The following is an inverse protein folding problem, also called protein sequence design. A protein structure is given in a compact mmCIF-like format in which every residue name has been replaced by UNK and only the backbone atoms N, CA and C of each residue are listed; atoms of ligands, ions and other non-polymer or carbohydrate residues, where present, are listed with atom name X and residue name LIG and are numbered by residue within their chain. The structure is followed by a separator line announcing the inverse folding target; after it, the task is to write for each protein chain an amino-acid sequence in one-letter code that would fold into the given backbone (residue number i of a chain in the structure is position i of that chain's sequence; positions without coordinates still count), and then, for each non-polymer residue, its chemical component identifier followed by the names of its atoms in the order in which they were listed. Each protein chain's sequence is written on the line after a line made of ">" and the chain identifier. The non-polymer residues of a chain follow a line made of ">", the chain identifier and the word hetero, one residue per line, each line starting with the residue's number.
data_IF_932374612627
#
_entry.id   IF_932374612627
#
_cell.length_a   1.000
_cell.length_b   1.000
_cell.length_c   1.000
_cell.angle_alpha   90.00
_cell.angle_beta   90.00
_cell.angle_gamma   90.00
#
_symmetry.space_group_name_H-M   'P 1'
#
loop_
_entity.id
_entity.type
_entity.pdbx_description
1 polymer ?
#
# COMPACT_ATOMS: atom_id res chain seq x y z
N UNK A 1 87.22 -31.74 -24.90
CA UNK A 1 87.18 -32.34 -26.49
C UNK A 1 85.49 -32.25 -26.99
N UNK A 2 84.88 -31.43 -27.66
CA UNK A 2 84.11 -31.19 -28.25
C UNK A 2 83.29 -31.16 -27.95
N UNK A 3 82.51 -29.89 -28.09
CA UNK A 3 81.41 -28.87 -28.51
C UNK A 3 80.50 -29.98 -29.74
N UNK A 4 78.74 -30.05 -29.46
CA UNK A 4 78.26 -29.11 -30.20
C UNK A 4 76.61 -29.63 -29.83
N UNK A 5 75.83 -29.10 -30.39
CA UNK A 5 75.04 -27.96 -31.07
C UNK A 5 73.84 -27.34 -30.67
N UNK A 6 73.59 -26.17 -31.13
CA UNK A 6 72.21 -24.89 -30.99
C UNK A 6 71.35 -25.14 -30.77
N UNK A 7 70.59 -24.06 -30.25
CA UNK A 7 69.28 -23.46 -29.75
C UNK A 7 68.06 -23.12 -30.74
N UNK A 8 67.31 -23.45 -30.72
CA UNK A 8 66.21 -22.94 -31.02
C UNK A 8 65.22 -21.98 -30.23
N UNK A 9 65.18 -20.80 -30.84
CA UNK A 9 64.12 -19.67 -31.39
C UNK A 9 62.73 -19.38 -30.20
N UNK A 10 63.27 -18.29 -29.47
CA UNK A 10 62.74 -17.51 -28.23
C UNK A 10 61.20 -17.98 -28.40
N UNK A 11 60.64 -17.89 -27.24
CA UNK A 11 59.25 -17.54 -27.03
C UNK A 11 58.90 -16.27 -25.94
N UNK A 12 57.92 -15.30 -27.13
CA UNK A 12 57.09 -14.53 -26.38
C UNK A 12 56.72 -14.18 -24.65
N UNK A 13 57.02 -13.61 -24.16
CA UNK A 13 56.84 -12.83 -22.81
C UNK A 13 55.33 -13.15 -22.34
N UNK A 14 55.25 -13.09 -21.27
CA UNK A 14 53.67 -12.64 -20.40
C UNK A 14 53.56 -11.47 -20.27
N UNK A 15 52.15 -10.73 -20.81
CA UNK A 15 51.40 -9.50 -20.06
C UNK A 15 51.25 -9.44 -18.99
N UNK A 16 51.56 -7.98 -18.27
CA UNK A 16 51.62 -7.81 -17.12
C UNK A 16 49.92 -7.57 -17.01
N UNK A 17 49.31 -7.73 -15.73
CA UNK A 17 47.50 -7.43 -15.75
C UNK A 17 47.59 -5.79 -14.74
N UNK A 18 47.11 -4.78 -15.25
CA UNK A 18 46.54 -3.54 -15.35
C UNK A 18 45.94 -3.41 -13.53
N UNK A 19 46.64 -2.77 -12.95
CA UNK A 19 46.09 -2.24 -11.69
C UNK A 19 44.69 -1.40 -11.70
N UNK A 20 43.35 -1.66 -11.16
CA UNK A 20 42.42 -0.84 -11.20
C UNK A 20 42.14 0.21 -10.85
N UNK A 21 41.53 1.36 -11.67
CA UNK A 21 41.81 3.01 -11.17
C UNK A 21 41.14 3.29 -9.81
N UNK A 22 40.95 3.77 -8.63
CA UNK A 22 40.54 4.68 -8.18
C UNK A 22 38.87 5.39 -8.11
N UNK A 23 38.16 5.43 -7.68
CA UNK A 23 37.14 6.03 -8.13
C UNK A 23 37.35 7.59 -7.39
N UNK A 24 36.79 8.55 -8.20
CA UNK A 24 37.26 10.26 -8.16
C UNK A 24 36.36 10.82 -6.98
N UNK A 25 36.53 11.08 -6.33
CA UNK A 25 36.28 11.77 -4.91
C UNK A 25 35.78 13.52 -5.53
N UNK A 26 34.68 14.42 -5.61
CA UNK A 26 35.10 15.46 -5.64
C UNK A 26 34.69 16.52 -4.57
N UNK A 27 35.83 17.35 -4.86
CA UNK A 27 36.37 18.06 -3.55
C UNK A 27 35.05 19.73 -2.98
N UNK A 28 34.88 19.38 -1.83
CA UNK A 28 34.07 20.69 -1.51
C UNK A 28 34.81 21.54 -1.04
N UNK A 29 34.12 22.79 -1.72
CA UNK A 29 34.42 24.30 -1.26
C UNK A 29 33.58 25.34 -0.20
N UNK A 30 34.33 25.93 0.54
CA UNK A 30 34.23 27.33 0.84
C UNK A 30 32.54 27.75 1.64
N UNK A 31 32.49 27.22 2.97
CA UNK A 31 32.83 28.03 3.89
C UNK A 31 32.50 29.21 4.12
N UNK A 32 31.56 30.31 4.26
CA UNK A 32 31.76 31.57 4.79
C UNK A 32 31.42 32.14 6.30
N UNK A 33 31.78 31.71 6.79
CA UNK A 33 31.80 32.34 8.03
C UNK A 33 31.59 33.48 8.74
N UNK A 34 30.66 34.00 9.41
CA UNK A 34 30.65 35.50 10.06
C UNK A 34 30.53 34.75 11.68
N UNK A 35 31.78 34.97 12.34
CA UNK A 35 31.75 35.69 13.94
C UNK A 35 30.53 35.65 14.42
N UNK A 36 30.30 35.28 16.05
CA UNK A 36 30.49 35.79 17.27
C UNK A 36 30.52 34.98 18.58
N UNK A 37 31.42 34.93 19.44
CA UNK A 37 31.87 34.92 20.57
C UNK A 37 30.60 34.40 21.43
N UNK A 38 30.74 33.36 22.66
CA UNK A 38 30.98 33.13 23.55
C UNK A 38 29.74 34.01 24.93
N UNK A 39 29.28 32.64 25.90
CA UNK A 39 29.19 32.80 27.01
C UNK A 39 28.42 34.29 28.02
N UNK A 40 28.18 33.29 29.33
CA UNK A 40 26.49 33.28 30.04
C UNK A 40 26.69 33.84 31.19
N UNK A 41 25.49 33.70 31.38
CA UNK A 41 24.52 34.44 33.08
C UNK A 41 23.16 34.01 33.22
N UNK A 42 22.59 33.44 33.32
CA UNK A 42 22.58 33.07 34.94
C UNK A 42 21.22 33.95 35.49
N UNK A 43 20.36 32.98 36.34
CA UNK A 43 19.09 33.34 37.43
C UNK A 43 17.79 33.03 36.30
N UNK A 44 17.16 32.01 36.82
CA UNK A 44 16.66 31.52 38.39
C UNK A 44 15.02 32.43 37.82
N UNK A 45 13.93 32.23 38.20
CA UNK A 45 12.86 32.26 39.30
C UNK A 45 11.96 31.22 39.07
N UNK A 46 11.59 30.35 39.93
CA UNK A 46 10.04 29.93 40.37
C UNK A 46 8.82 30.73 40.97
N UNK A 47 7.92 30.91 40.42
CA UNK A 47 6.86 30.68 41.22
C UNK A 47 5.56 30.30 40.81
N UNK A 48 4.81 29.47 41.27
CA UNK A 48 4.07 28.44 42.12
C UNK A 48 2.96 29.60 42.46
N UNK A 49 1.58 29.45 41.93
CA UNK A 49 0.78 29.40 42.92
C UNK A 49 -0.57 29.09 42.54
N UNK A 50 -1.37 28.13 44.16
CA UNK A 50 -2.00 27.03 43.86
C UNK A 50 -3.27 27.48 44.68
N UNK A 51 -4.24 27.11 44.59
CA UNK A 51 -5.34 26.84 45.84
C UNK A 51 -6.66 28.17 45.50
N UNK A 52 -7.64 27.73 46.05
CA UNK A 52 -8.87 27.50 46.18
C UNK A 52 -9.93 27.93 45.06
N UNK A 53 -10.91 26.87 44.57
CA UNK A 53 -12.42 25.70 45.81
C UNK A 53 -13.32 26.86 46.14
N UNK A 54 -14.45 25.88 45.88
CA UNK A 54 -16.24 26.64 46.23
C UNK A 54 -17.12 27.41 45.87
N UNK A 55 -18.23 27.04 45.61
CA UNK A 55 -18.85 26.04 45.77
C UNK A 55 -20.70 26.44 44.60
N UNK A 56 -21.36 25.80 44.92
CA UNK A 56 -22.69 25.83 45.22
C UNK A 56 -23.89 27.03 44.14
N UNK A 57 -24.77 25.98 43.20
CA UNK A 57 -26.12 26.31 43.21
C UNK A 57 -26.79 26.98 42.54
N UNK A 58 -28.14 26.13 41.37
CA UNK A 58 -29.69 26.38 41.78
C UNK A 58 -30.43 26.94 40.87
N UNK A 59 -31.33 26.21 40.27
CA UNK A 59 -32.75 26.85 39.73
C UNK A 59 -32.97 27.28 38.26
N UNK A 60 -33.62 27.16 37.27
CA UNK A 60 -35.03 26.56 36.91
C UNK A 60 -35.81 27.78 36.78
N UNK A 61 -36.43 27.62 35.53
CA UNK A 61 -37.73 27.84 35.24
C UNK A 61 -37.75 28.17 33.70
N UNK A 62 -38.29 28.20 33.17
CA UNK A 62 -39.95 27.89 31.83
C UNK A 62 -39.81 29.50 30.69
N UNK A 63 -40.04 28.97 29.70
CA UNK A 63 -41.26 29.32 28.72
C UNK A 63 -42.07 30.38 28.92
N UNK A 64 -41.94 30.71 27.73
CA UNK A 64 -42.69 31.59 26.15
C UNK A 64 -44.08 32.47 27.06
N UNK A 65 -45.52 33.08 26.20
CA UNK A 65 -45.01 33.80 24.82
C UNK A 65 -45.16 35.06 24.16
N UNK A 66 -45.65 35.38 22.58
CA UNK A 66 -46.10 35.94 21.66
C UNK A 66 -46.83 36.93 22.23
N UNK A 67 -46.83 38.50 21.67
CA UNK A 67 -47.97 38.93 21.01
C UNK A 67 -48.05 39.83 19.38
N UNK A 68 -48.59 39.75 18.62
CA UNK A 68 -49.00 40.03 17.49
C UNK A 68 -49.91 41.54 17.66
N UNK A 69 -49.84 42.97 16.91
CA UNK A 69 -50.55 43.12 16.68
C UNK A 69 -50.84 44.10 15.01
N UNK A 70 -51.96 44.27 14.82
CA UNK A 70 -52.04 44.69 13.06
C UNK A 70 -52.83 45.73 13.16
N UNK A 71 -53.47 46.58 11.35
CA UNK A 71 -54.79 46.75 11.12
C UNK A 71 -54.35 48.55 10.91
N UNK A 72 -54.62 48.16 9.14
CA UNK A 72 -55.07 48.93 8.72
C UNK A 72 -55.91 50.11 8.32
N UNK A 73 -56.64 51.13 7.51
CA UNK A 73 -56.87 51.44 5.63
C UNK A 73 -56.93 52.76 5.51
N UNK A 74 -56.58 52.77 3.83
CA UNK A 74 -57.39 53.30 2.63
C UNK A 74 -56.65 53.16 1.36
N UNK A 75 -57.35 52.50 0.58
CA UNK A 75 -58.52 53.28 -0.68
C UNK A 75 -58.19 54.33 -1.28
N UNK A 76 -57.80 53.40 -2.80
CA UNK A 76 -58.93 53.57 -4.03
C UNK A 76 -58.20 53.11 -5.29
N UNK A 77 -59.64 52.75 -5.77
CA UNK A 77 -59.60 52.05 -7.02
C UNK A 77 -59.38 53.35 -8.51
N UNK A 78 -58.56 52.86 -9.21
CA UNK A 78 -59.17 52.72 -10.68
C UNK A 78 -58.33 52.16 -11.87
N UNK A 79 -58.82 51.56 -13.08
CA UNK A 79 -58.46 51.07 -14.20
C UNK A 79 -59.34 52.07 -15.22
N UNK A 80 -59.40 51.00 -16.45
CA UNK A 80 -57.47 51.13 -17.44
C UNK A 80 -57.56 52.15 -18.85
N UNK A 81 -57.42 52.09 -19.63
CA UNK A 81 -57.25 53.05 -21.25
C UNK A 81 -56.40 52.34 -22.42
N UNK A 82 -56.75 51.62 -22.96
CA UNK A 82 -56.07 51.55 -24.48
C UNK A 82 -56.36 52.85 -25.07
N UNK A 83 -54.82 52.81 -25.85
CA UNK A 83 -54.66 53.33 -27.17
C UNK A 83 -53.05 53.20 -27.86
N UNK A 84 -53.39 52.74 -29.07
CA UNK A 84 -52.22 52.24 -29.97
C UNK A 84 -51.48 53.47 -30.53
N UNK A 85 -50.04 53.06 -30.68
CA UNK A 85 -49.01 53.43 -32.19
C UNK A 85 -48.43 55.22 -31.73
N UNK A 86 -47.54 55.26 -31.47
CA UNK A 86 -46.22 55.56 -32.35
C UNK A 86 -44.57 55.14 -32.48
N UNK A 87 -44.42 54.98 -33.54
CA UNK A 87 -42.95 54.56 -34.00
C UNK A 87 -41.88 55.93 -33.81
N UNK A 88 -40.89 55.56 -33.04
CA UNK A 88 -39.80 56.76 -33.51
C UNK A 88 -38.79 56.05 -33.16
N UNK A 89 -37.61 56.47 -33.81
CA UNK A 89 -36.50 55.16 -34.37
C UNK A 89 -35.17 55.05 -33.60
N UNK A 90 -34.36 53.81 -33.78
CA UNK A 90 -33.68 53.19 -33.59
C UNK A 90 -32.63 54.19 -32.82
N UNK A 91 -31.84 53.85 -32.01
CA UNK A 91 -30.81 53.72 -31.35
C UNK A 91 -30.05 52.80 -31.03
N UNK A 92 -28.95 52.32 -32.25
CA UNK A 92 -28.29 51.20 -32.32
C UNK A 92 -27.35 50.99 -30.90
N UNK A 93 -27.72 50.10 -29.97
CA UNK A 93 -27.41 50.14 -28.75
C UNK A 93 -26.39 48.96 -29.00
N UNK A 94 -25.38 48.61 -29.68
CA UNK A 94 -24.28 47.20 -30.33
C UNK A 94 -23.50 47.15 -28.78
N UNK A 95 -24.11 46.35 -27.85
CA UNK A 95 -23.96 46.06 -26.65
C UNK A 95 -24.96 44.52 -26.63
N UNK A 96 -24.71 44.11 -26.67
CA UNK A 96 -25.31 42.66 -26.47
C UNK A 96 -24.75 41.34 -27.09
N UNK A 97 -23.06 41.03 -27.05
CA UNK A 97 -22.66 39.76 -26.71
C UNK A 97 -23.21 38.90 -25.73
N UNK A 98 -23.89 38.21 -25.94
CA UNK A 98 -24.59 37.68 -25.09
C UNK A 98 -23.98 36.24 -24.90
N UNK A 99 -23.11 36.25 -23.59
CA UNK A 99 -22.28 35.55 -22.55
C UNK A 99 -23.54 34.32 -21.99
N UNK A 100 -23.97 33.71 -23.46
CA UNK A 100 -25.11 32.72 -22.74
C UNK A 100 -24.41 31.28 -23.68
N UNK A 101 -23.11 31.27 -24.18
CA UNK A 101 -22.50 30.05 -24.37
C UNK A 101 -21.51 29.59 -23.03
N UNK A 102 -22.19 29.55 -22.08
CA UNK A 102 -21.85 28.51 -21.40
C UNK A 102 -21.61 26.92 -21.33
N UNK A 103 -20.43 26.61 -22.24
CA UNK A 103 -20.17 25.63 -22.69
C UNK A 103 -20.81 24.45 -22.21
N UNK A 104 -22.14 23.77 -22.68
CA UNK A 104 -22.59 22.50 -22.37
C UNK A 104 -21.32 21.46 -23.38
N UNK A 105 -19.72 21.80 -22.72
CA UNK A 105 -18.99 20.91 -23.29
C UNK A 105 -19.61 19.18 -22.53
N UNK A 106 -19.90 18.06 -23.55
CA UNK A 106 -20.05 16.99 -23.20
C UNK A 106 -18.84 16.26 -22.34
N UNK A 107 -19.14 15.21 -21.14
CA UNK A 107 -17.51 15.24 -20.25
C UNK A 107 -16.72 14.25 -20.84
N UNK A 108 -15.62 14.80 -20.74
CA UNK A 108 -14.62 14.04 -21.03
C UNK A 108 -14.81 12.14 -20.96
N UNK A 109 -14.55 12.23 -22.28
CA UNK A 109 -14.87 10.19 -22.02
C UNK A 109 -12.90 9.84 -21.54
N UNK A 110 -12.83 8.61 -20.63
CA UNK A 110 -11.10 8.09 -20.78
C UNK A 110 -11.16 7.62 -22.01
N UNK A 111 -9.59 7.73 -22.04
CA UNK A 111 -9.22 6.96 -23.33
C UNK A 111 -9.24 5.79 -22.71
N UNK A 112 -8.92 4.59 -23.46
CA UNK A 112 -9.01 3.70 -23.32
C UNK A 112 -7.73 2.97 -23.07
N UNK A 113 -7.18 2.28 -21.90
CA UNK A 113 -6.18 2.13 -21.66
C UNK A 113 -5.57 0.72 -22.31
N UNK A 114 -4.09 0.61 -22.80
CA UNK A 114 -4.08 -0.69 -23.58
C UNK A 114 -3.29 -1.52 -22.58
N UNK A 115 -3.61 -2.40 -21.41
CA UNK A 115 -2.68 -3.42 -21.04
C UNK A 115 -2.23 -3.11 -19.49
N UNK A 116 -3.69 -2.15 -19.27
CA UNK A 116 -3.66 -2.02 -18.14
C UNK A 116 -3.92 -2.76 -16.83
N UNK A 117 -3.50 -2.73 -15.28
CA UNK A 117 -3.72 -3.39 -14.54
C UNK A 117 -5.30 -2.97 -14.22
N UNK A 118 -6.10 -4.61 -13.98
CA UNK A 118 -7.42 -4.61 -13.70
C UNK A 118 -7.50 -4.72 -11.90
N UNK A 119 -8.28 -3.52 -11.28
CA UNK A 119 -8.67 -4.37 -9.77
C UNK A 119 -9.55 -5.63 -9.90
N UNK A 120 -9.04 -6.26 -8.89
CA UNK A 120 -9.51 -7.51 -8.32
C UNK A 120 -10.84 -7.40 -7.30
N UNK A 121 -11.35 -8.25 -8.09
CA UNK A 121 -13.09 -7.70 -7.14
C UNK A 121 -13.52 -9.41 -6.38
N UNK A 122 -13.94 -9.87 -5.85
CA UNK A 122 -14.81 -11.32 -5.38
C UNK A 122 -16.16 -10.43 -4.60
N UNK A 123 -17.68 -11.31 -5.40
CA UNK A 123 -18.76 -10.85 -4.81
C UNK A 123 -18.77 -9.36 -4.99
N UNK A 124 -18.23 -8.94 -5.95
CA UNK A 124 -18.73 -6.97 -6.17
C UNK A 124 -17.60 -6.52 -5.37
N UNK A 125 -16.98 -6.73 -4.78
CA UNK A 125 -16.45 -6.34 -3.25
C UNK A 125 -14.77 -6.28 -3.68
N UNK A 126 -13.80 -5.24 -3.49
CA UNK A 126 -12.73 -4.94 -3.78
C UNK A 126 -12.04 -5.54 -2.08
N UNK A 127 -10.74 -6.38 -2.26
CA UNK A 127 -9.94 -6.58 -1.42
C UNK A 127 -10.38 -7.87 -0.51
N UNK A 128 -9.70 -9.36 -0.64
CA UNK A 128 -9.98 -10.25 -0.41
C UNK A 128 -9.67 -10.56 0.92
N UNK A 129 -8.68 -9.80 1.62
CA UNK A 129 -8.30 -10.14 2.98
C UNK A 129 -9.16 -8.73 3.36
N UNK A 130 -9.38 -9.04 4.91
CA UNK A 130 -9.99 -7.96 5.99
C UNK A 130 -8.77 -6.90 6.19
N UNK A 131 -7.65 -6.83 5.78
CA UNK A 131 -6.10 -5.95 5.86
C UNK A 131 -6.47 -4.68 4.47
N UNK A 132 -7.19 -5.18 3.50
CA UNK A 132 -7.01 -4.56 2.64
C UNK A 132 -8.17 -3.95 2.66
N UNK A 133 -9.35 -4.55 3.01
CA UNK A 133 -10.75 -3.88 2.96
C UNK A 133 -10.56 -2.88 3.98
N UNK A 134 -9.93 -2.89 5.44
CA UNK A 134 -9.89 -2.08 6.30
C UNK A 134 -8.80 -0.58 5.77
N UNK A 135 -7.69 -1.10 4.38
CA UNK A 135 -7.27 -0.12 4.33
C UNK A 135 -8.16 0.62 2.61
N UNK A 136 -9.01 -0.26 2.05
CA UNK A 136 -9.88 0.40 1.43
C UNK A 136 -10.59 1.22 2.01
N UNK A 137 -11.95 0.93 3.21
CA UNK A 137 -12.72 1.75 3.56
C UNK A 137 -11.92 3.30 4.28
N UNK A 138 -10.38 2.88 4.75
CA UNK A 138 -9.80 3.91 5.24
C UNK A 138 -9.87 5.44 4.50
N UNK A 139 -10.08 4.83 3.43
CA UNK A 139 -9.50 5.90 1.83
C UNK A 139 -11.18 6.51 1.62
N UNK A 140 -11.94 5.19 1.17
CA UNK A 140 -13.32 5.51 1.39
C UNK A 140 -13.79 6.86 1.96
N UNK A 141 -13.91 6.85 3.60
CA UNK A 141 -13.97 8.06 4.60
C UNK A 141 -13.54 9.58 4.30
N UNK A 142 -12.46 9.52 3.09
CA UNK A 142 -11.90 10.49 2.66
C UNK A 142 -12.55 11.13 1.13
N UNK A 143 -12.86 10.59 1.39
CA UNK A 143 -13.83 10.70 -0.76
C UNK A 143 -15.64 10.67 -0.63
N UNK A 144 -15.76 11.77 -1.84
CA UNK A 144 -17.32 11.71 -2.05
C UNK A 144 -17.46 10.45 -2.67
N UNK A 145 -18.63 10.60 -2.49
CA UNK A 145 -19.33 9.08 -2.85
C UNK A 145 -19.73 8.75 -4.97
N UNK A 146 -19.55 9.41 -5.35
CA UNK A 146 -19.94 10.09 -6.60
C UNK A 146 -18.21 9.95 -7.41
N UNK A 147 -17.59 10.59 -6.80
CA UNK A 147 -15.92 10.45 -7.36
C UNK A 147 -15.64 8.85 -7.16
N UNK A 148 -15.64 8.12 -5.78
CA UNK A 148 -15.45 7.14 -5.55
C UNK A 148 -15.79 6.18 -6.88
N UNK A 149 -17.01 5.95 -6.72
CA UNK A 149 -18.03 4.62 -8.04
C UNK A 149 -17.07 5.15 -8.98
N UNK A 150 -16.94 6.24 -9.72
CA UNK A 150 -15.82 6.38 -10.63
C UNK A 150 -14.34 6.50 -10.70
N UNK A 151 -13.95 6.28 -9.96
CA UNK A 151 -12.81 5.41 -9.24
C UNK A 151 -12.53 3.88 -9.07
N UNK A 152 -13.35 3.30 -8.88
CA UNK A 152 -14.08 1.98 -9.13
C UNK A 152 -14.19 1.98 -10.65
N UNK A 153 -15.08 1.71 -11.49
CA UNK A 153 -14.81 2.13 -12.67
C UNK A 153 -13.51 2.46 -13.58
N UNK A 154 -12.50 3.08 -12.85
CA UNK A 154 -11.62 3.18 -13.86
C UNK A 154 -10.46 2.09 -13.27
N UNK A 155 -10.64 1.59 -12.02
CA UNK A 155 -9.72 0.58 -11.43
C UNK A 155 -10.19 -1.01 -12.39
N UNK A 156 -11.57 -1.21 -12.43
CA UNK A 156 -12.35 -2.44 -12.78
C UNK A 156 -12.09 -2.09 -14.58
N UNK A 157 -11.74 -1.42 -15.48
CA UNK A 157 -11.79 -1.39 -16.66
C UNK A 157 -10.06 -1.41 -17.22
N UNK A 158 -9.63 -1.10 -16.33
CA UNK A 158 -7.41 -1.69 -16.19
C UNK A 158 -7.20 0.18 -16.60
N UNK A 159 -7.61 1.32 -16.08
CA UNK A 159 -7.04 2.46 -16.34
C UNK A 159 -5.57 2.65 -15.87
N UNK A 160 -5.41 2.02 -14.92
CA UNK A 160 -3.66 1.72 -13.95
C UNK A 160 -3.29 1.35 -14.82
N UNK A 161 -2.44 1.95 -15.59
CA UNK A 161 -1.09 1.24 -16.51
C UNK A 161 0.00 0.86 -15.84
N UNK A 162 0.71 1.65 -14.57
CA UNK A 162 2.01 1.25 -13.57
C UNK A 162 1.42 1.33 -12.68
N UNK A 163 1.99 0.68 -11.45
CA UNK A 163 2.26 1.21 -10.11
C UNK A 163 3.24 0.12 -9.30
N UNK A 164 4.33 1.40 -9.00
CA UNK A 164 5.41 0.95 -8.24
C UNK A 164 5.63 1.66 -6.23
N UNK A 165 6.29 0.69 -5.85
CA UNK A 165 6.66 1.42 -4.56
C UNK A 165 7.75 2.46 -4.89
N UNK A 166 7.53 4.03 -3.73
CA UNK A 166 8.16 4.54 -3.64
C UNK A 166 8.37 4.72 -2.00
N UNK A 167 9.30 5.65 -1.67
CA UNK A 167 9.45 5.85 -0.25
C UNK A 167 8.21 6.32 0.33
N UNK A 168 8.14 5.67 1.79
CA UNK A 168 6.73 5.44 2.20
C UNK A 168 5.26 5.67 1.75
N UNK A 169 5.19 4.69 0.34
CA UNK A 169 4.26 5.43 -0.72
C UNK A 169 4.09 4.26 -2.32
N UNK A 170 3.37 4.66 -2.95
CA UNK A 170 3.53 4.31 -4.25
C UNK A 170 3.35 5.06 -5.43
N UNK A 171 3.72 5.13 -6.51
CA UNK A 171 3.73 6.14 -7.34
C UNK A 171 2.61 5.36 -8.95
N UNK A 172 1.81 5.71 -9.02
CA UNK A 172 1.14 4.72 -10.06
C UNK A 172 0.73 6.40 -11.64
N UNK A 173 0.94 5.58 -12.36
CA UNK A 173 0.29 6.13 -14.30
C UNK A 173 -1.10 5.53 -14.60
N UNK A 174 -1.94 7.02 -14.32
CA UNK A 174 -3.47 6.62 -14.58
C UNK A 174 -3.98 7.31 -16.26
N UNK A 175 -4.60 6.08 -17.31
CA UNK A 175 -4.92 6.65 -18.44
C UNK A 175 -6.23 7.76 -17.66
N UNK A 176 -6.44 8.22 -18.74
CA UNK A 176 -7.30 9.56 -18.29
C UNK A 176 -8.55 10.16 -20.08
N UNK A 177 -8.54 10.98 -20.14
CA UNK A 177 -9.10 11.37 -21.18
C UNK A 177 -8.28 12.20 -21.95
N UNK A 178 -6.74 12.31 -21.49
CA UNK A 178 -5.72 13.08 -22.34
C UNK A 178 -4.73 11.88 -23.07
N UNK A 179 -4.23 12.42 -23.69
CA UNK A 179 -3.18 11.47 -24.33
C UNK A 179 -1.83 10.65 -23.64
N UNK A 180 -1.28 11.98 -22.63
CA UNK A 180 -0.31 11.80 -21.56
C UNK A 180 -1.19 11.55 -20.32
N UNK A 181 -0.64 10.12 -20.02
CA UNK A 181 -1.23 9.63 -19.11
C UNK A 181 -0.66 10.49 -17.50
N UNK A 182 -1.99 10.51 -16.57
CA UNK A 182 -2.15 11.04 -15.02
C UNK A 182 -0.60 10.23 -14.01
N UNK A 183 0.13 11.29 -13.47
CA UNK A 183 0.93 10.48 -12.46
C UNK A 183 0.07 10.85 -10.91
N UNK A 184 0.09 9.69 -10.47
CA UNK A 184 -0.66 9.79 -8.60
C UNK A 184 0.67 9.10 -8.21
N UNK A 185 0.52 9.86 -7.12
CA UNK A 185 1.25 8.93 -5.94
C UNK A 185 0.34 9.35 -4.49
N UNK A 186 0.25 8.30 -3.59
CA UNK A 186 -0.13 7.63 -2.41
C UNK A 186 0.83 7.79 -1.45
N UNK A 187 1.03 8.35 -0.36
CA UNK A 187 2.27 8.08 0.36
C UNK A 187 1.46 8.22 2.15
N UNK A 188 1.69 7.30 3.03
CA UNK A 188 1.61 7.44 4.43
C UNK A 188 2.42 7.90 5.25
N UNK A 189 1.76 8.60 6.64
CA UNK A 189 3.06 9.21 7.26
C UNK A 189 3.86 8.15 8.04
N UNK A 190 5.17 8.43 7.42
CA UNK A 190 5.82 7.42 8.27
C UNK A 190 6.14 7.37 9.76
N UNK A 191 5.92 6.64 10.60
CA UNK A 191 6.09 6.28 11.61
C UNK A 191 7.80 6.26 12.27
N UNK A 192 7.91 7.27 13.14
CA UNK A 192 9.20 8.03 13.87
C UNK A 192 10.06 6.59 14.17
N UNK A 193 10.89 6.36 14.46
CA UNK A 193 11.76 4.97 15.12
C UNK A 193 11.52 4.83 16.47
N UNK A 194 10.92 6.14 17.05
CA UNK A 194 11.08 6.01 18.69
C UNK A 194 9.13 5.21 18.68
N UNK A 195 8.32 5.79 17.68
CA UNK A 195 7.18 4.97 17.52
C UNK A 195 6.86 3.55 17.53
N UNK A 196 8.33 2.55 16.37
CA UNK A 196 8.27 1.79 15.95
C UNK A 196 8.98 1.13 16.87
N UNK A 197 9.65 1.63 18.05
CA UNK A 197 10.29 0.51 19.14
C UNK A 197 8.85 0.21 19.88
N UNK A 198 8.10 0.74 20.20
CA UNK A 198 6.87 1.23 20.81
C UNK A 198 6.06 -0.22 20.58
N UNK A 199 5.99 -0.01 18.92
CA UNK A 199 5.00 -0.82 17.78
C UNK A 199 5.39 -1.94 18.45
N UNK A 200 6.92 -2.51 18.37
CA UNK A 200 7.58 -3.75 18.51
C UNK A 200 7.70 -4.53 19.50
N UNK A 201 7.45 -3.41 21.04
CA UNK A 201 7.48 -3.75 22.21
C UNK A 201 6.38 -4.77 22.40
N UNK A 202 5.00 -4.03 21.61
CA UNK A 202 3.84 -5.08 21.99
C UNK A 202 3.59 -5.74 21.26
N UNK A 203 3.89 -5.72 19.79
CA UNK A 203 3.97 -6.74 18.99
C UNK A 203 4.48 -8.15 19.18
N UNK A 204 6.03 -8.37 19.61
CA UNK A 204 6.93 -9.16 20.48
C UNK A 204 6.06 -9.57 21.79
N UNK A 205 5.43 -8.78 22.82
CA UNK A 205 4.94 -9.68 23.37
C UNK A 205 3.67 -10.89 23.19
N UNK A 206 3.54 -10.75 22.05
CA UNK A 206 2.53 -12.28 21.85
C UNK A 206 3.18 -13.16 20.72
N UNK A 207 3.66 -14.20 21.07
CA UNK A 207 4.07 -15.20 19.50
C UNK A 207 3.19 -14.69 18.60
N UNK A 208 2.13 -14.89 18.58
CA UNK A 208 1.06 -15.38 17.37
C UNK A 208 1.14 -14.16 16.52
N UNK A 209 1.39 -12.60 16.70
CA UNK A 209 2.10 -11.38 15.79
C UNK A 209 2.94 -12.04 14.93
N UNK A 210 4.28 -12.14 15.25
CA UNK A 210 5.17 -12.76 14.20
C UNK A 210 4.71 -14.37 13.82
N UNK A 211 4.33 -15.00 13.65
CA UNK A 211 3.76 -16.15 13.07
C UNK A 211 3.43 -15.87 12.16
N UNK A 212 2.10 -15.24 12.43
CA UNK A 212 1.14 -14.69 11.21
C UNK A 212 1.56 -13.87 10.10
N UNK A 213 2.27 -12.96 10.51
CA UNK A 213 3.71 -11.85 10.26
C UNK A 213 4.68 -12.93 9.23
N UNK A 214 5.02 -13.62 9.41
CA UNK A 214 5.80 -14.92 9.08
C UNK A 214 5.50 -15.66 8.21
N UNK A 215 4.15 -15.87 8.42
CA UNK A 215 3.55 -16.64 7.41
C UNK A 215 2.73 -15.19 5.81
N UNK A 216 2.89 -14.26 6.09
CA UNK A 216 2.78 -13.47 5.53
C UNK A 216 1.28 -12.83 5.42
N UNK A 217 0.78 -12.86 6.78
CA UNK A 217 -0.71 -12.39 7.05
C UNK A 217 -0.96 -11.48 7.87
N UNK A 218 -1.50 -10.35 7.83
CA UNK A 218 -2.09 -9.39 9.07
C UNK A 218 -2.74 -10.27 10.12
N UNK A 219 -2.43 -10.15 11.07
CA UNK A 219 -2.66 -10.40 12.08
C UNK A 219 -3.75 -9.84 13.00
N UNK A 220 -4.78 -10.39 13.06
CA UNK A 220 -6.62 -9.16 13.45
C UNK A 220 -6.18 -8.52 14.21
N UNK A 221 -5.75 -8.61 15.70
CA UNK A 221 -5.51 -7.60 16.79
C UNK A 221 -4.39 -6.80 16.35
N UNK A 222 -3.90 -6.99 15.24
CA UNK A 222 -3.24 -5.91 14.90
C UNK A 222 -3.26 -4.33 15.42
N UNK A 223 -4.63 -3.88 14.83
CA UNK A 223 -4.62 -2.30 15.20
C UNK A 223 -4.69 -2.46 16.62
N UNK A 224 -5.11 -3.27 17.20
CA UNK A 224 -5.21 -3.44 19.01
C UNK A 224 -3.77 -3.00 19.83
N UNK A 225 -3.44 -3.64 18.97
CA UNK A 225 -1.48 -3.37 19.59
C UNK A 225 -0.77 -2.05 18.93
N UNK A 226 -1.45 -1.77 17.92
CA UNK A 226 -0.40 -0.79 17.44
C UNK A 226 -1.33 0.47 18.73
N UNK A 227 -2.59 0.41 18.49
CA UNK A 227 -3.92 1.59 19.57
C UNK A 227 -3.38 1.58 21.34
N UNK A 228 -2.55 0.12 21.41
CA UNK A 228 -2.07 0.38 22.82
C UNK A 228 -1.01 1.00 23.06
N UNK A 229 0.09 0.82 21.81
CA UNK A 229 0.86 2.03 21.98
C UNK A 229 1.19 3.42 21.54
N UNK A 230 -0.42 3.47 21.38
CA UNK A 230 -0.64 5.34 21.17
C UNK A 230 -0.48 5.74 19.99
N UNK A 231 -0.55 4.56 18.73
CA UNK A 231 -0.02 4.73 17.80
C UNK A 231 -1.71 3.84 16.61
N UNK A 232 -1.32 4.37 15.02
CA UNK A 232 -1.90 3.40 14.17
C UNK A 232 -1.70 3.03 12.84
N UNK A 233 -1.62 1.67 12.33
CA UNK A 233 -1.27 1.05 11.42
C UNK A 233 -1.45 1.78 10.14
N UNK A 234 -2.92 1.60 10.05
CA UNK A 234 -3.66 1.92 9.15
C UNK A 234 -4.30 3.63 8.89
N UNK A 235 -4.15 4.54 7.87
CA UNK A 235 -4.80 5.87 7.76
C UNK A 235 -6.08 5.87 8.62
N UNK A 236 -6.19 6.80 9.77
CA UNK A 236 -7.13 7.43 10.54
C UNK A 236 -7.81 8.82 9.90
N UNK A 237 -7.15 9.27 10.07
CA UNK A 237 -7.06 11.24 10.14
C UNK A 237 -6.73 11.42 8.21
N UNK A 238 -7.20 12.14 7.95
CA UNK A 238 -7.44 13.05 6.45
C UNK A 238 -5.71 13.47 6.57
N UNK A 239 -4.87 13.86 7.18
CA UNK A 239 -3.44 13.92 7.25
C UNK A 239 -2.88 12.65 7.56
N UNK A 240 -2.91 11.44 7.33
CA UNK A 240 -2.09 10.28 7.34
C UNK A 240 -1.94 9.99 6.43
N UNK A 241 -2.83 10.46 5.12
CA UNK A 241 -3.04 10.46 3.80
C UNK A 241 -2.71 11.30 2.65
N UNK A 242 -1.21 11.46 1.93
CA UNK A 242 -0.79 12.39 1.54
C UNK A 242 -0.86 11.93 -0.04
N UNK A 243 -2.16 12.28 -1.27
CA UNK A 243 -2.08 12.01 -2.28
C UNK A 243 -2.10 13.25 -3.16
N UNK A 244 -1.27 12.87 -4.38
CA UNK A 244 -1.19 13.87 -5.29
C UNK A 244 -1.56 13.28 -6.92
N UNK A 245 -2.20 14.09 -7.67
CA UNK A 245 -2.56 13.67 -8.84
C UNK A 245 -2.02 15.32 -9.77
N UNK A 246 -1.29 14.65 -11.12
CA UNK A 246 -1.24 15.13 -12.34
C UNK A 246 -2.82 16.21 -13.04
N UNK A 247 -3.16 15.92 -12.76
CA UNK A 247 -5.11 15.87 -13.36
C UNK A 247 -5.45 17.14 -12.98
N UNK A 248 -5.75 17.82 -14.11
CA UNK A 248 -6.37 19.47 -13.76
C UNK A 248 -8.44 19.57 -12.83
N UNK A 249 -8.34 18.19 -12.01
CA UNK A 249 -9.15 18.05 -11.26
C UNK A 249 -8.46 18.58 -9.96
N UNK A 250 -9.61 19.90 -9.29
CA UNK A 250 -8.88 20.23 -8.07
C UNK A 250 -9.08 19.54 -6.97
N UNK A 251 -10.17 18.43 -7.01
CA UNK A 251 -10.46 17.50 -6.17
C UNK A 251 -9.02 16.72 -5.64
N UNK A 252 -8.87 16.51 -4.44
CA UNK A 252 -7.52 15.59 -3.77
C UNK A 252 -8.30 14.85 -2.47
N UNK A 253 -8.81 13.50 -2.75
CA UNK A 253 -8.53 12.10 -3.70
C UNK A 253 -9.48 12.85 -5.14
N UNK A 254 -8.81 12.86 -6.25
CA UNK A 254 -9.63 12.66 -7.44
C UNK A 254 -9.81 10.97 -7.56
N UNK A 255 -10.95 11.28 -9.26
CA UNK A 255 -10.59 9.81 -9.52
C UNK A 255 -9.66 8.77 -9.96
N UNK A 256 -8.54 9.74 -10.36
CA UNK A 256 -7.60 9.13 -10.56
C UNK A 256 -6.48 8.35 -9.26
N UNK A 257 -6.96 8.90 -8.21
CA UNK A 257 -6.35 9.00 -6.93
C UNK A 257 -6.76 7.21 -6.51
N UNK A 258 -8.53 7.63 -6.53
CA UNK A 258 -9.46 6.68 -6.02
C UNK A 258 -9.17 5.13 -7.21
N UNK A 259 -9.38 5.43 -8.36
CA UNK A 259 -8.48 3.89 -9.09
C UNK A 259 -7.16 3.75 -8.80
N UNK A 260 -5.81 4.51 -8.24
CA UNK A 260 -4.46 4.12 -7.67
C UNK A 260 -4.94 3.25 -6.55
N UNK A 261 -5.93 3.78 -5.77
CA UNK A 261 -6.57 3.30 -4.12
C UNK A 261 -7.21 1.97 -4.25
N UNK A 262 -7.67 1.14 -5.29
CA UNK A 262 -7.99 0.33 -5.57
C UNK A 262 -7.63 -0.85 -6.08
N UNK A 263 -6.11 -0.20 -6.88
CA UNK A 263 -5.04 -1.38 -7.13
C UNK A 263 -4.46 -1.57 -5.97
N UNK A 264 -4.18 -0.41 -4.69
CA UNK A 264 -3.30 -0.42 -3.89
C UNK A 264 -3.83 -1.34 -2.66
N UNK A 265 -5.01 -1.59 -3.03
CA UNK A 265 -5.93 -2.26 -1.94
C UNK A 265 -5.63 -4.22 -2.62
N UNK A 266 -5.16 -4.57 -3.76
CA UNK A 266 -5.20 -5.32 -4.29
C UNK A 266 -3.70 -5.85 -3.96
N UNK A 267 -2.66 -5.05 -4.37
CA UNK A 267 -1.44 -5.19 -3.68
C UNK A 267 -0.91 -5.23 -2.17
N UNK A 268 -1.75 -4.89 -1.21
CA UNK A 268 -2.51 -5.64 0.43
C UNK A 268 -2.34 -6.67 0.59
N UNK A 269 -3.61 -7.60 -0.43
CA UNK A 269 -4.23 -8.80 -0.48
C UNK A 269 -2.23 -9.53 -0.76
N UNK A 270 -2.05 -9.30 -1.46
CA UNK A 270 -0.86 -9.88 -2.37
C UNK A 270 0.76 -9.39 -1.05
N UNK A 271 0.83 -8.43 -0.14
CA UNK A 271 1.56 -8.43 0.69
C UNK A 271 1.59 -7.32 1.75
N UNK A 272 1.22 -8.42 2.75
CA UNK A 272 0.42 -6.84 3.98
C UNK A 272 2.00 -6.46 4.22
N UNK A 273 3.39 -6.56 4.16
CA UNK A 273 4.40 -5.93 4.23
C UNK A 273 4.37 -4.34 3.91
N UNK A 274 3.67 -4.62 2.39
CA UNK A 274 3.64 -3.24 1.98
C UNK A 274 3.38 -2.01 3.01
N UNK A 275 2.17 -2.60 4.02
CA UNK A 275 2.07 -1.39 4.60
C UNK A 275 3.25 -0.66 6.04
N UNK A 276 3.58 -1.73 6.28
CA UNK A 276 4.98 -1.63 7.48
C UNK A 276 5.94 -0.54 6.57
N UNK A 277 6.15 -0.88 5.29
CA UNK A 277 7.29 -0.20 3.79
C UNK A 277 6.41 0.94 3.92
N UNK A 278 5.25 1.53 3.96
CA UNK A 278 4.63 2.54 3.49
C UNK A 278 4.96 3.33 4.64
N UNK A 279 4.85 2.70 6.37
CA UNK A 279 4.78 2.96 7.38
C UNK A 279 6.38 3.73 8.03
N UNK A 280 7.48 3.19 6.99
CA UNK A 280 8.61 3.44 7.41
C UNK A 280 9.70 2.28 8.09
N UNK A 281 8.69 1.15 7.11
CA UNK A 281 9.97 -0.03 7.83
C UNK A 281 9.86 -1.58 6.71
N UNK A 282 11.16 -1.73 6.81
CA UNK A 282 11.44 -3.03 5.97
C UNK A 282 10.50 -4.54 6.40
N UNK A 283 9.98 -5.47 5.98
CA UNK A 283 9.83 -6.79 6.32
C UNK A 283 10.87 -7.35 7.33
N UNK A 284 12.34 -7.73 7.08
CA UNK A 284 13.75 -7.70 7.62
C UNK A 284 13.35 -6.57 9.13
N UNK A 285 13.28 -5.28 8.87
CA UNK A 285 13.68 -4.40 9.85
C UNK A 285 12.84 -4.89 10.77
N UNK A 286 10.99 -5.47 10.41
CA UNK A 286 9.82 -5.56 11.38
C UNK A 286 10.13 -6.54 12.11
N UNK A 287 10.55 -7.91 11.39
CA UNK A 287 11.14 -8.96 11.52
C UNK A 287 11.83 -9.47 12.71
N UNK A 288 13.23 -8.85 12.57
CA UNK A 288 14.27 -8.73 13.45
C UNK A 288 14.09 -8.03 14.39
N UNK A 289 13.59 -6.61 14.42
CA UNK A 289 12.95 -6.01 15.45
C UNK A 289 12.02 -6.95 16.58
N UNK A 290 11.06 -7.91 16.21
CA UNK A 290 10.28 -8.55 16.61
C UNK A 290 11.60 -9.74 17.47
N UNK A 291 12.21 -10.34 16.72
CA UNK A 291 13.16 -11.37 17.02
C UNK A 291 13.98 -10.93 17.85
N UNK A 292 14.65 -9.37 17.90
CA UNK A 292 15.49 -8.65 19.28
C UNK A 292 14.65 -8.59 20.56
N UNK A 293 13.15 -8.32 20.29
CA UNK A 293 12.39 -7.71 21.50
C UNK A 293 11.99 -9.12 22.28
N UNK A 294 11.74 -10.24 21.67
CA UNK A 294 11.47 -11.72 22.34
C UNK A 294 12.96 -12.41 22.82
N UNK A 295 13.98 -11.92 22.04
CA UNK A 295 15.40 -12.30 22.94
C UNK A 295 16.18 -11.30 23.94
N UNK A 296 14.85 -10.88 24.36
CA UNK A 296 15.30 -10.40 25.77
C UNK A 296 14.33 -10.66 26.77
N UNK A 297 13.48 -10.97 26.64
CA UNK A 297 12.32 -12.06 27.31
C UNK A 297 12.35 -13.70 26.86
N UNK A 298 13.64 -14.01 27.34
CA UNK A 298 14.13 -15.42 27.44
C UNK A 298 13.51 -15.53 28.96
N UNK A 299 12.34 -15.28 29.03
CA UNK A 299 11.64 -16.42 30.22
C UNK A 299 11.76 -17.66 29.97
N UNK A 300 12.24 -18.56 30.77
CA UNK A 300 11.65 -19.51 30.10
C UNK A 300 10.33 -20.19 30.08
N UNK A 301 9.90 -20.25 28.74
CA UNK A 301 8.82 -20.49 28.40
C UNK A 301 8.99 -22.00 28.32
N UNK A 302 8.68 -23.04 29.17
CA UNK A 302 8.50 -24.59 29.04
C UNK A 302 7.68 -24.81 27.72
N UNK A 303 7.78 -25.50 26.89
CA UNK A 303 7.17 -25.94 25.71
C UNK A 303 5.78 -26.31 26.27
N UNK A 304 5.69 -25.85 26.51
CA UNK A 304 3.67 -26.59 26.93
C UNK A 304 3.52 -27.25 25.53
N UNK A 305 3.76 -28.34 25.95
CA UNK A 305 3.08 -29.52 24.56
C UNK A 305 2.30 -29.77 24.61
N UNK A 306 1.10 -28.62 24.22
CA UNK A 306 -0.30 -29.68 24.17
C UNK A 306 0.31 -31.18 23.52
N UNK A 307 -0.77 -31.70 24.37
CA UNK A 307 -0.96 -33.23 23.91
C UNK A 307 -1.89 -33.03 22.86
N UNK A 308 -1.38 -32.73 21.54
CA UNK A 308 -1.99 -32.45 20.78
C UNK A 308 -2.55 -34.07 20.34
N UNK A 309 -4.05 -34.58 20.30
CA UNK A 309 -4.38 -36.18 19.90
C UNK A 309 -3.88 -36.00 18.63
N UNK A 310 -3.10 -35.96 18.15
CA UNK A 310 -2.62 -36.45 16.62
C UNK A 310 -2.86 -38.38 17.09
N UNK A 311 -3.66 -38.84 16.10
CA UNK A 311 -3.72 -40.58 16.03
C UNK A 311 -2.00 -41.14 15.34
N UNK A 312 -1.77 -41.91 15.61
CA UNK A 312 -0.13 -42.14 15.17
C UNK A 312 -0.32 -42.62 14.38
N UNK A 313 0.80 -43.00 13.44
CA UNK A 313 0.69 -42.99 12.21
C UNK A 313 0.22 -44.61 11.89
N UNK A 314 0.94 -45.36 12.59
CA UNK A 314 0.52 -46.74 12.43
C UNK A 314 -0.85 -46.70 12.54
N UNK A 315 -1.76 -46.07 12.82
CA UNK A 315 -2.98 -46.16 13.09
C UNK A 315 -4.10 -45.74 11.77
N UNK A 316 -3.48 -45.02 11.01
CA UNK A 316 -3.92 -44.46 9.41
C UNK A 316 -2.79 -44.03 8.62
N UNK A 317 -2.51 -45.15 7.87
CA UNK A 317 -1.07 -44.70 7.16
C UNK A 317 -2.25 -44.50 5.53
N UNK A 318 -2.98 -44.40 5.38
CA UNK A 318 -4.06 -43.87 4.16
C UNK A 318 -4.04 -42.82 3.77
N UNK A 319 -4.58 -41.78 4.97
CA UNK A 319 -4.59 -40.30 4.88
C UNK A 319 -3.69 -39.52 5.12
N UNK A 320 -2.23 -40.14 5.96
CA UNK A 320 -1.16 -39.22 6.41
C UNK A 320 -0.51 -38.04 5.01
N UNK A 321 -0.61 -38.67 4.05
CA UNK A 321 -0.20 -37.60 3.04
C UNK A 321 -1.73 -36.73 2.29
N UNK A 322 -2.35 -36.83 3.27
CA UNK A 322 -3.84 -35.27 2.80
C UNK A 322 -3.53 -34.64 3.55
N UNK A 323 -3.96 -33.23 3.24
CA UNK A 323 -3.60 -32.29 3.69
C UNK A 323 -5.04 -32.15 4.86
N UNK A 324 -4.58 -32.53 6.16
CA UNK A 324 -5.81 -32.75 7.66
C UNK A 324 -6.37 -31.09 7.70
N UNK A 325 -7.15 -30.96 8.01
CA UNK A 325 -8.02 -30.02 8.81
C UNK A 325 -7.44 -28.02 9.47
N UNK A 326 -6.50 -29.12 9.60
CA UNK A 326 -5.43 -27.44 10.73
C UNK A 326 -4.75 -26.79 9.26
N UNK A 327 -4.07 -27.45 8.40
CA UNK A 327 -3.22 -27.29 7.32
C UNK A 327 -4.88 -26.31 6.30
N UNK A 328 -5.86 -26.96 6.34
CA UNK A 328 -6.95 -25.81 5.49
C UNK A 328 -6.74 -24.39 5.68
N UNK A 329 -6.06 -23.74 6.37
CA UNK A 329 -6.10 -22.12 6.33
C UNK A 329 -4.48 -22.11 6.15
N UNK A 330 -3.68 -22.41 6.28
CA UNK A 330 -2.38 -22.71 5.80
C UNK A 330 -2.39 -22.30 4.34
N UNK A 331 -1.61 -21.24 4.36
CA UNK A 331 -1.31 -20.01 3.01
C UNK A 331 0.12 -20.34 2.86
N UNK A 332 0.81 -20.92 1.73
CA UNK A 332 2.03 -21.09 1.25
C UNK A 332 2.02 -20.24 0.05
N UNK A 333 2.92 -18.70 0.23
CA UNK A 333 3.54 -17.80 -0.66
C UNK A 333 4.46 -18.35 -1.25
N UNK A 334 4.50 -18.76 -2.92
CA UNK A 334 5.59 -19.60 -3.72
C UNK A 334 6.48 -18.07 -4.00
N UNK A 335 7.50 -18.01 -4.13
CA UNK A 335 8.41 -16.61 -4.63
C UNK A 335 9.58 -17.82 -5.02
N UNK A 336 10.04 -16.40 -5.94
CA UNK A 336 11.47 -16.95 -6.79
C UNK A 336 12.36 -17.01 -5.75
N UNK A 337 13.53 -17.77 -5.57
CA UNK A 337 14.73 -17.51 -5.02
C UNK A 337 15.48 -16.46 -5.15
N UNK A 338 15.90 -15.42 -4.14
CA UNK A 338 16.78 -14.32 -4.88
C UNK A 338 17.92 -15.13 -5.19
N UNK A 339 18.76 -16.05 -5.24
CA UNK A 339 19.96 -16.55 -5.23
C UNK A 339 19.51 -17.57 -6.17
N UNK A 340 20.67 -18.35 -7.15
CA UNK A 340 20.03 -19.37 -8.22
C UNK A 340 20.85 -20.25 -7.46
N UNK A 341 20.06 -21.27 -7.40
CA UNK A 341 20.72 -23.12 -7.32
C UNK A 341 21.03 -22.97 -5.36
N UNK A 342 19.95 -22.35 -4.84
CA UNK A 342 20.43 -22.15 -3.32
C UNK A 342 20.98 -23.53 -2.64
N UNK A 343 20.33 -24.45 -2.81
CA UNK A 343 20.89 -25.54 -2.19
C UNK A 343 21.81 -26.02 -2.44
N UNK A 344 22.40 -26.10 -4.04
CA UNK A 344 23.99 -26.81 -4.44
C UNK A 344 24.81 -25.26 -4.16
N UNK A 345 24.66 -24.63 -4.01
CA UNK A 345 25.64 -23.61 -3.10
C UNK A 345 25.56 -23.42 -1.47
N UNK A 346 24.63 -23.84 -0.74
CA UNK A 346 24.62 -24.01 0.51
C UNK A 346 25.50 -25.78 0.56
N UNK A 347 25.16 -26.78 0.15
CA UNK A 347 26.12 -27.98 0.30
C UNK A 347 27.32 -27.90 -0.13
N UNK A 348 27.40 -27.12 -1.51
CA UNK A 348 28.93 -26.83 -1.66
C UNK A 348 29.48 -28.34 -2.53
N UNK A 349 30.49 -28.24 -3.75
CA UNK A 349 30.80 -29.16 -4.00
C UNK A 349 31.57 -30.45 -3.38
N UNK A 350 30.97 -31.78 -3.25
CA UNK A 350 31.59 -32.31 -2.33
C UNK A 350 32.83 -33.03 -2.87
N UNK A 351 33.73 -33.55 -1.52
CA UNK A 351 35.25 -33.79 -2.11
C UNK A 351 35.28 -34.99 -2.75
N UNK A 352 34.01 -35.86 -2.76
CA UNK A 352 34.09 -36.95 -3.47
C UNK A 352 33.90 -37.00 -5.13
N UNK A 353 33.87 -35.67 -5.41
CA UNK A 353 33.09 -35.46 -6.82
C UNK A 353 33.99 -34.43 -7.31
N UNK A 354 35.65 -34.66 -7.86
CA UNK A 354 36.30 -33.51 -8.42
C UNK A 354 36.42 -33.26 -9.57
N UNK A 355 36.23 -34.11 -10.96
CA UNK A 355 35.82 -34.48 -11.78
C UNK A 355 34.88 -33.51 -13.08
N UNK A 356 33.95 -32.91 -12.68
CA UNK A 356 33.41 -32.02 -12.56
C UNK A 356 32.25 -31.30 -11.68
N UNK A 357 31.93 -30.13 -12.00
CA UNK A 357 31.33 -28.95 -10.99
C UNK A 357 30.05 -29.87 -10.76
N UNK A 358 29.48 -30.23 -9.83
CA UNK A 358 28.01 -29.99 -9.58
C UNK A 358 26.69 -29.40 -10.06
N UNK A 359 27.09 -27.74 -9.75
CA UNK A 359 26.73 -26.92 -10.21
C UNK A 359 26.44 -26.82 -12.08
N UNK A 360 27.31 -26.85 -12.83
CA UNK A 360 27.56 -27.36 -14.09
C UNK A 360 26.57 -28.39 -14.67
N UNK A 361 26.21 -29.88 -14.12
CA UNK A 361 25.40 -31.15 -14.13
C UNK A 361 24.17 -30.45 -13.34
N UNK A 362 24.11 -30.49 -12.80
CA UNK A 362 22.81 -30.61 -11.94
C UNK A 362 21.76 -28.98 -11.80
N UNK A 363 22.45 -28.05 -12.38
CA UNK A 363 22.02 -26.61 -12.70
C UNK A 363 21.11 -26.69 -13.68
N UNK A 364 20.91 -27.32 -14.93
CA UNK A 364 20.51 -27.03 -15.56
C UNK A 364 18.59 -28.15 -15.20
N UNK A 365 19.10 -28.91 -14.44
CA UNK A 365 17.73 -30.06 -13.94
C UNK A 365 17.03 -29.08 -12.76
N UNK A 366 17.85 -28.18 -12.00
CA UNK A 366 17.57 -27.53 -10.86
C UNK A 366 16.46 -26.19 -11.43
N UNK A 367 16.96 -25.51 -12.76
CA UNK A 367 16.49 -24.64 -13.01
C UNK A 367 15.27 -25.05 -13.60
N UNK A 368 15.29 -26.15 -14.53
CA UNK A 368 13.87 -26.70 -14.94
C UNK A 368 12.62 -27.28 -13.67
N UNK A 369 13.45 -27.73 -12.27
CA UNK A 369 12.13 -28.01 -11.90
C UNK A 369 11.93 -26.83 -10.72
N UNK A 370 12.87 -25.86 -10.84
CA UNK A 370 12.11 -24.68 -10.23
C UNK A 370 11.33 -23.70 -10.96
N UNK A 371 11.05 -23.63 -12.53
CA UNK A 371 10.13 -23.23 -13.32
C UNK A 371 8.62 -24.27 -13.42
N UNK A 372 9.10 -25.65 -13.38
CA UNK A 372 7.70 -26.56 -13.14
C UNK A 372 7.55 -26.11 -11.96
N UNK A 373 7.87 -25.96 -10.74
CA UNK A 373 7.35 -26.03 -9.74
C UNK A 373 6.63 -24.53 -9.59
N UNK A 374 6.93 -23.63 -9.97
CA UNK A 374 6.79 -22.00 -10.25
C UNK A 374 5.22 -22.15 -11.06
N UNK A 375 5.95 -22.96 -12.39
CA UNK A 375 4.21 -22.93 -13.17
C UNK A 375 2.75 -23.67 -12.41
N UNK A 376 3.30 -24.85 -11.80
CA UNK A 376 2.05 -25.52 -10.67
C UNK A 376 1.55 -24.67 -9.97
N UNK A 377 2.74 -23.71 -8.85
CA UNK A 377 2.24 -23.25 -8.11
C UNK A 377 1.27 -21.81 -8.67
N UNK A 378 1.22 -20.98 -9.74
CA UNK A 378 0.31 -20.32 -9.93
C UNK A 378 -0.81 -20.85 -11.33
N UNK A 379 -0.34 -22.63 -11.70
CA UNK A 379 -1.63 -23.05 -12.01
C UNK A 379 -2.71 -23.35 -11.12
N UNK A 380 -2.50 -23.97 -10.17
CA UNK A 380 -4.17 -24.31 -9.36
C UNK A 380 -4.52 -23.21 -9.03
N UNK A 381 -4.07 -21.41 -9.01
CA UNK A 381 -4.81 -20.33 -8.90
C UNK A 381 -5.81 -20.33 -9.87
N UNK A 382 -6.21 -21.13 -10.35
CA UNK A 382 -6.95 -20.83 -11.89
C UNK A 382 -8.17 -21.98 -12.75
N UNK A 383 -7.88 -23.02 -11.47
CA UNK A 383 -8.71 -24.05 -11.66
C UNK A 383 -10.06 -24.02 -10.12
N UNK A 384 -10.72 -23.11 -10.61
CA UNK A 384 -12.14 -23.06 -9.32
C UNK A 384 -13.01 -22.35 -10.25
N UNK A 385 -13.91 -23.14 -11.11
CA UNK A 385 -14.93 -22.93 -12.04
C UNK A 385 -15.04 -23.65 -13.44
N UNK A 386 -15.07 -24.90 -13.46
CA UNK A 386 -16.22 -25.76 -14.47
C UNK A 386 -16.95 -26.65 -13.64
N UNK A 387 -18.28 -25.75 -13.77
CA UNK A 387 -19.30 -26.71 -13.57
C UNK A 387 -19.83 -27.88 -14.23
N UNK A 388 -19.77 -29.13 -13.49
CA UNK A 388 -20.17 -30.36 -14.03
C UNK A 388 -21.46 -30.42 -14.68
N UNK A 389 -22.13 -30.34 -16.28
CA UNK A 389 -23.17 -29.95 -16.47
C UNK A 389 -24.17 -30.89 -15.89
N UNK A 390 -25.22 -30.61 -14.63
CA UNK A 390 -26.26 -31.93 -14.24
C UNK A 390 -26.70 -33.08 -15.75
N UNK A 391 -26.44 -34.11 -15.06
CA UNK A 391 -27.55 -34.98 -16.17
C UNK A 391 -28.93 -34.43 -15.96
N UNK A 392 -29.88 -34.70 -16.99
CA UNK A 392 -31.31 -34.96 -16.91
C UNK A 392 -31.29 -36.16 -16.64
N UNK A 393 -31.87 -37.01 -15.60
CA UNK A 393 -33.01 -38.11 -15.65
C UNK A 393 -34.52 -37.47 -16.48
N UNK A 394 -34.33 -37.83 -17.63
CA UNK A 394 -35.82 -38.47 -17.71
C UNK A 394 -36.18 -39.43 -18.21
N UNK A 395 -36.95 -40.07 -17.27
CA UNK A 395 -37.66 -41.29 -17.31
C UNK A 395 -38.01 -41.80 -15.83
N UNK A 396 -39.46 -40.89 -15.46
CA UNK A 396 -40.75 -42.06 -15.39
C UNK A 396 -42.56 -41.52 -14.81
N UNK A 397 -42.89 -42.32 -15.11
CA UNK A 397 -44.31 -41.40 -15.28
C UNK A 397 -45.08 -40.19 -15.89
#
# INVERSE_FOLDING_TARGET
>A
MSENPTNPSNPSSPSRPRRPRKPFVPRDSNNHGTTSRNTPTGLNNQRTNKFGELDQKSGSRRRIPRRNNENNPLNNQRQPGQNNRRRAPERRNNHDFSNEEASTRAPSVPLKAVGGIKAITENGQFGRNWWARRWIHAMEKLMDGRRLSRGQDYASQGQVLSMGEIKNGVAATVQGSRVKPYRVTIQVMPLKAEEWEKALDVLASQAVFAAKLLAGEMPENIEEAFQSAGLSLFPERPGDLVTQCSCPDWANPCKHVAAAHYILGDRFDEDPFLLFRMRGRSKDQVLEGLRLHRGGVVEEMEPVISEDSSTPLEDNPVTFWEIGEQLSAFSVQVKLPKVSLPILRRLGQPEIIRTFLMEDELGPAYESATQAAMILAYSDMGAASEETPAETDEDDQ
#
